data_IF_268657589346
#
_entry.id   IF_268657589346
#
_cell.length_a   1.000
_cell.length_b   1.000
_cell.length_c   1.000
_cell.angle_alpha   90.00
_cell.angle_beta   90.00
_cell.angle_gamma   90.00
#
_symmetry.space_group_name_H-M   'P 1'
#
loop_
_entity.id
_entity.type
_entity.pdbx_description
1 polymer ?
#
# COMPACT_ATOMS: atom_id res chain seq x y z
N UNK A 1 7.82 7.90 -6.88
CA UNK A 1 6.48 8.50 -6.08
C UNK A 1 5.55 7.27 -6.10
N UNK A 2 5.48 6.78 -4.98
CA UNK A 2 4.28 5.78 -5.40
C UNK A 2 2.94 5.94 -5.30
N UNK A 3 2.29 5.13 -6.01
CA UNK A 3 1.52 4.62 -6.81
C UNK A 3 0.48 4.64 -5.52
N UNK A 4 -0.79 5.28 -5.56
CA UNK A 4 -1.99 5.08 -4.40
C UNK A 4 -3.14 4.70 -5.24
N UNK A 5 -3.73 3.21 -4.41
CA UNK A 5 -5.28 3.09 -5.17
C UNK A 5 -6.05 3.06 -3.72
N UNK A 6 -7.29 3.70 -4.19
CA UNK A 6 -8.38 3.62 -3.14
C UNK A 6 -9.44 2.23 -3.46
N UNK A 7 -9.75 1.63 -2.76
CA UNK A 7 -10.45 0.23 -2.49
C UNK A 7 -11.57 -0.01 -1.45
N UNK A 8 -12.86 1.01 -1.64
CA UNK A 8 -13.94 0.90 -0.71
C UNK A 8 -13.21 2.26 0.40
N UNK A 9 -13.28 2.08 1.80
CA UNK A 9 -12.64 2.78 2.78
C UNK A 9 -11.52 2.59 2.93
N UNK A 10 -10.31 1.72 2.12
CA UNK A 10 -8.63 1.80 2.14
C UNK A 10 -8.09 2.27 1.18
N UNK A 11 -6.94 2.79 1.27
CA UNK A 11 -6.10 3.08 0.52
C UNK A 11 -4.42 1.69 0.57
N UNK A 12 -4.49 1.69 -0.72
CA UNK A 12 -3.24 1.20 -1.00
C UNK A 12 -1.84 1.68 -1.87
N UNK A 13 -1.00 1.49 -0.97
CA UNK A 13 0.14 1.87 -1.61
C UNK A 13 1.39 1.03 -1.17
N UNK A 14 2.80 1.11 -1.97
CA UNK A 14 3.88 0.95 -1.99
C UNK A 14 4.50 1.77 -0.99
N UNK A 15 5.01 1.03 0.41
CA UNK A 15 6.20 2.12 1.13
C UNK A 15 7.52 2.30 0.29
N UNK A 16 7.94 3.68 -0.18
CA UNK A 16 9.00 3.45 -1.01
C UNK A 16 10.47 3.06 -0.32
N UNK A 17 11.07 2.06 -1.61
CA UNK A 17 12.32 1.74 -0.65
C UNK A 17 13.59 2.77 -1.31
N UNK A 18 15.00 2.68 -0.98
CA UNK A 18 16.02 3.46 -1.27
C UNK A 18 16.55 3.42 -3.02
N UNK A 19 15.49 1.74 -3.40
CA UNK A 19 16.42 1.49 -4.89
C UNK A 19 14.90 2.14 -5.43
N UNK A 20 15.13 2.79 -6.77
CA UNK A 20 13.79 3.42 -7.07
C UNK A 20 13.04 2.06 -8.19
N UNK A 21 12.09 1.93 -7.92
CA UNK A 21 10.83 1.02 -8.62
C UNK A 21 10.97 0.16 -7.50
N UNK A 22 11.52 0.05 -6.11
CA UNK A 22 11.01 -1.15 -4.98
C UNK A 22 10.34 -0.30 -4.14
N UNK A 23 9.60 -1.47 -3.37
CA UNK A 23 8.93 -1.45 -2.44
C UNK A 23 9.67 -2.26 -1.06
N UNK A 24 9.27 -1.15 0.16
CA UNK A 24 9.97 -1.45 1.10
C UNK A 24 9.03 -2.74 2.14
N UNK A 25 7.50 -2.45 1.87
CA UNK A 25 6.18 -2.88 2.11
C UNK A 25 5.53 -2.55 1.46
N UNK A 26 3.92 -3.13 0.86
CA UNK A 26 3.02 -2.54 0.63
C UNK A 26 1.93 -2.65 1.82
N UNK A 27 0.96 -1.52 1.58
CA UNK A 27 0.28 -1.14 3.10
C UNK A 27 -0.79 -0.34 2.64
N UNK A 28 -2.02 -0.96 3.49
CA UNK A 28 -3.45 -0.61 3.47
C UNK A 28 -3.24 0.96 4.84
N UNK A 29 -3.70 1.63 3.89
CA UNK A 29 -3.53 2.99 4.85
C UNK A 29 -5.89 3.23 5.15
N UNK A 30 -5.46 3.23 6.27
CA UNK A 30 -7.46 4.08 6.62
C UNK A 30 -7.81 4.99 7.62
N UNK A 31 -8.81 5.96 7.52
CA UNK A 31 -8.85 6.28 8.53
C UNK A 31 -9.59 5.40 9.83
N UNK A 32 -8.82 5.44 10.89
CA UNK A 32 -9.55 4.92 12.38
C UNK A 32 -9.79 6.24 12.86
N UNK A 33 -11.44 6.76 13.18
CA UNK A 33 -11.77 8.07 14.06
C UNK A 33 -10.90 9.19 13.45
N UNK A 34 -10.17 9.99 13.90
CA UNK A 34 -9.66 10.99 13.62
C UNK A 34 -8.54 10.67 13.03
N UNK A 35 -7.79 9.59 13.02
CA UNK A 35 -6.31 9.17 13.04
C UNK A 35 -6.13 8.16 11.49
N UNK A 36 -5.05 8.27 11.15
CA UNK A 36 -4.67 7.56 9.99
C UNK A 36 -3.92 6.98 10.18
N UNK A 37 -4.19 5.51 9.59
CA UNK A 37 -3.25 4.58 10.24
C UNK A 37 -3.22 3.80 9.02
N UNK A 38 -1.74 3.11 8.99
CA UNK A 38 -0.90 1.95 8.35
C UNK A 38 -0.83 0.82 8.51
N UNK A 39 -1.06 0.14 7.90
CA UNK A 39 -0.71 -1.70 8.64
C UNK A 39 -0.25 -2.02 6.85
N UNK A 40 1.04 -3.02 7.38
CA UNK A 40 1.60 -3.79 6.04
C UNK A 40 0.35 -4.91 5.96
N UNK A 41 0.29 -4.70 4.14
CA UNK A 41 -0.73 -5.98 3.94
C UNK A 41 -0.58 -7.48 4.42
N UNK A 42 0.95 -7.83 4.51
CA UNK A 42 1.22 -8.79 5.42
C UNK A 42 0.20 -9.14 6.82
N UNK A 43 0.13 -8.07 7.11
CA UNK A 43 -0.52 -8.25 8.64
C UNK A 43 -1.56 -7.63 8.58
N UNK A 44 -2.23 -6.81 7.53
CA UNK A 44 -3.46 -6.82 7.44
C UNK A 44 -4.98 -7.93 7.53
N UNK A 45 -5.61 -7.58 8.99
CA UNK A 45 -7.17 -8.55 8.38
C UNK A 45 -8.40 -8.32 8.14
N UNK A 46 -8.95 -8.19 6.62
CA UNK A 46 -9.85 -8.03 5.92
C UNK A 46 -11.33 -8.70 6.48
N UNK A 47 -11.93 -8.32 6.95
CA UNK A 47 -13.56 -9.01 7.50
C UNK A 47 -14.11 -9.09 5.84
N UNK A 48 -14.06 -7.73 4.95
CA UNK A 48 -14.53 -8.08 3.65
C UNK A 48 -13.75 -8.98 2.47
N UNK A 49 -14.52 -9.84 1.81
CA UNK A 49 -14.01 -10.71 1.00
C UNK A 49 -12.88 -10.48 -0.40
N UNK A 50 -13.15 -9.27 -0.71
CA UNK A 50 -12.49 -8.33 -2.05
C UNK A 50 -11.62 -7.69 -1.56
N UNK A 51 -11.24 -7.39 -0.17
CA UNK A 51 -10.45 -6.51 0.42
C UNK A 51 -9.39 -7.72 0.49
N UNK A 52 -9.90 -9.06 1.21
CA UNK A 52 -8.78 -10.10 1.18
C UNK A 52 -8.13 -10.58 0.11
N UNK A 53 -8.98 -10.46 -0.79
CA UNK A 53 -8.33 -11.28 -2.44
C UNK A 53 -7.57 -10.23 -2.77
N UNK A 54 -7.40 -8.62 -2.64
CA UNK A 54 -6.71 -7.65 -3.05
C UNK A 54 -5.23 -8.17 -2.26
N UNK A 55 -5.53 -8.05 -0.49
CA UNK A 55 -4.61 -7.90 0.35
C UNK A 55 -3.76 -9.66 -0.27
N UNK A 56 -4.24 -10.58 -0.72
CA UNK A 56 -3.31 -11.50 -1.04
C UNK A 56 -2.67 -11.37 -2.17
N UNK A 57 -3.32 -10.98 -3.23
CA UNK A 57 -2.47 -10.83 -4.48
C UNK A 57 -1.24 -9.72 -4.53
N UNK A 58 -1.24 -8.22 -3.31
CA UNK A 58 -0.65 -7.59 -3.04
C UNK A 58 0.40 -7.69 -1.76
N UNK A 59 0.10 -8.48 -1.39
CA UNK A 59 1.22 -8.51 -0.07
C UNK A 59 2.63 -8.58 -0.35
N UNK A 60 3.21 -9.51 -1.08
CA UNK A 60 4.55 -10.00 -1.45
C UNK A 60 4.50 -9.27 -3.05
N UNK A 61 4.13 -8.01 -3.51
CA UNK A 61 4.75 -7.09 -4.05
C UNK A 61 5.79 -6.06 -3.81
N UNK A 62 7.22 -6.40 -4.44
CA UNK A 62 8.32 -5.85 -4.10
C UNK A 62 8.65 -4.88 -4.91
N UNK A 63 8.25 -5.04 -6.29
CA UNK A 63 7.88 -4.18 -7.26
C UNK A 63 6.65 -2.82 -7.92
N UNK A 64 7.17 -2.17 -8.31
CA UNK A 64 6.32 -0.66 -8.71
C UNK A 64 5.25 -1.71 -10.08
N UNK A 65 5.89 -2.71 -10.82
CA UNK A 65 5.27 -3.19 -11.77
C UNK A 65 4.71 -4.77 -10.99
N UNK A 66 4.64 -4.95 -10.26
CA UNK A 66 3.98 -6.16 -9.42
C UNK A 66 2.85 -5.56 -9.10
N UNK A 67 2.84 -4.92 -8.49
CA UNK A 67 1.77 -3.99 -7.86
C UNK A 67 0.80 -3.79 -8.59
N UNK A 68 1.22 -2.77 -9.81
CA UNK A 68 0.15 -2.50 -11.21
C UNK A 68 -0.04 -3.60 -12.06
N UNK A 69 0.47 -4.79 -11.99
CA UNK A 69 0.40 -5.79 -12.42
C UNK A 69 -0.96 -6.69 -11.41
N UNK A 70 -0.63 -6.69 -10.38
CA UNK A 70 -2.05 -7.14 -9.63
C UNK A 70 -3.29 -6.41 -9.74
N UNK A 71 -2.94 -5.45 -8.96
CA UNK A 71 -4.02 -4.12 -9.73
C UNK A 71 -4.86 -4.11 -10.66
N UNK A 72 -4.22 -4.48 -12.14
CA UNK A 72 -4.97 -4.75 -13.19
C UNK A 72 -5.76 -5.84 -13.26
N UNK A 73 -4.89 -7.07 -12.66
CA UNK A 73 -5.94 -8.36 -12.55
C UNK A 73 -7.31 -7.92 -11.77
N UNK A 74 -7.07 -7.70 -10.57
CA UNK A 74 -8.10 -7.52 -9.71
C UNK A 74 -9.00 -6.31 -10.08
N UNK A 75 -8.84 -5.50 -11.30
CA UNK A 75 -9.79 -4.84 -11.77
C UNK A 75 -10.40 -5.63 -12.86
N UNK A 76 -9.94 -6.46 -13.85
CA UNK A 76 -10.72 -7.25 -15.06
C UNK A 76 -11.52 -8.59 -13.76
N UNK A 77 -11.05 -8.63 -12.79
CA UNK A 77 -12.09 -9.28 -12.15
C UNK A 77 -13.20 -8.90 -11.61
N UNK A 78 -13.53 -7.75 -11.47
CA UNK A 78 -14.45 -6.96 -11.23
C UNK A 78 -14.33 -6.02 -9.93
N UNK A 79 -13.33 -5.63 -9.28
CA UNK A 79 -12.95 -5.44 -8.08
C UNK A 79 -13.13 -3.64 -8.28
N UNK A 80 -13.34 -2.83 -7.48
CA UNK A 80 -13.31 -1.54 -7.94
C UNK A 80 -12.41 -0.69 -7.54
N UNK A 81 -11.38 -0.50 -8.00
CA UNK A 81 -10.32 -0.16 -8.13
C UNK A 81 -9.41 1.37 -8.58
N UNK A 82 -9.43 2.76 -7.72
CA UNK A 82 -9.19 3.75 -8.02
C UNK A 82 -7.71 4.34 -8.27
N UNK A 83 -7.25 4.79 -8.72
CA UNK A 83 -5.84 5.26 -8.67
C UNK A 83 -6.20 6.80 -8.45
N UNK A 84 -5.32 7.38 -7.06
CA UNK A 84 -5.29 8.21 -6.65
C UNK A 84 -4.29 9.02 -6.43
N UNK A 85 -4.60 10.46 -7.11
CA UNK A 85 -3.81 11.45 -7.17
C UNK A 85 -3.08 12.61 -5.96
N UNK A 86 -4.44 12.54 -5.63
CA UNK A 86 -4.60 14.03 -4.65
C UNK A 86 -4.77 12.41 -2.95
N UNK A 87 -3.85 12.49 -2.68
CA UNK A 87 -3.77 11.59 -1.39
C UNK A 87 -4.25 11.77 -0.08
N UNK A 88 -5.31 11.83 0.69
CA UNK A 88 -5.80 12.36 1.57
C UNK A 88 -5.43 12.47 3.18
N UNK A 89 -4.18 11.59 3.41
CA UNK A 89 -3.51 10.99 4.90
C UNK A 89 -2.02 11.57 4.40
N UNK A 90 -1.51 11.73 5.70
CA UNK A 90 -0.26 11.61 5.82
C UNK A 90 0.80 11.15 4.82
N UNK A 91 2.04 11.75 4.26
CA UNK A 91 2.48 11.13 3.20
C UNK A 91 3.67 10.38 3.92
N UNK A 92 4.08 10.43 5.31
CA UNK A 92 5.05 9.76 5.95
C UNK A 92 4.79 8.34 6.88
N UNK A 93 3.30 7.62 6.21
CA UNK A 93 2.35 6.65 6.39
C UNK A 93 3.04 5.91 4.99
N UNK A 94 3.49 6.16 4.16
CA UNK A 94 4.52 5.69 2.67
C UNK A 94 5.67 5.88 2.05
N UNK A 95 5.81 6.81 2.62
CA UNK A 95 7.45 7.12 2.94
C UNK A 95 8.54 6.38 3.52
N UNK A 96 9.37 5.79 2.71
CA UNK A 96 10.37 4.59 3.00
C UNK A 96 11.19 5.27 4.44
N UNK A 97 11.41 3.88 5.41
CA UNK A 97 11.63 4.38 6.73
C UNK A 97 13.81 4.50 6.17
N UNK A 98 14.34 5.66 5.76
CA UNK A 98 15.44 5.35 5.60
C UNK A 98 16.10 5.04 7.01
N UNK A 99 16.86 3.76 7.14
CA UNK A 99 17.70 3.52 8.14
C UNK A 99 18.81 4.49 8.40
N UNK A 100 18.07 5.71 9.10
CA UNK A 100 19.43 6.43 9.63
C UNK A 100 20.18 5.27 10.22
N UNK A 101 21.33 5.05 10.20
CA UNK A 101 22.70 4.62 10.88
C UNK A 101 22.74 5.04 11.67
N UNK A 102 22.27 6.00 12.49
CA UNK A 102 22.69 6.12 13.92
C UNK A 102 22.09 5.28 14.69
N UNK A 103 23.38 4.33 15.43
CA UNK A 103 24.36 4.64 16.17
C UNK A 103 25.15 3.45 16.22
N UNK A 104 26.45 3.70 15.95
CA UNK A 104 27.40 2.36 16.49
C UNK A 104 28.51 3.37 16.54
N UNK A 105 28.91 3.23 18.05
CA UNK A 105 29.72 3.98 18.81
C UNK A 105 30.96 3.77 17.97
#
# INVERSE_FOLDING_TARGET
MSKVYKIGEYYLAGVEHVIPGYFQDVVFVYKNNNNWISVSAERFRANNPDIEKVKEAVKYATHEDDLKQAIENLKKMGIKIEEIQNIPFPRKLIEGKRKIQEEID
#
